data_IF_109280144792
#
_entry.id   IF_109280144792
#
_cell.length_a   1.000
_cell.length_b   1.000
_cell.length_c   1.000
_cell.angle_alpha   90.00
_cell.angle_beta   90.00
_cell.angle_gamma   90.00
#
_symmetry.space_group_name_H-M   'P 1'
#
loop_
_entity.id
_entity.type
_entity.pdbx_description
1 polymer ?
#
# COMPACT_ATOMS: atom_id res chain seq x y z
N UNK A 1 7.75 16.46 13.28
CA UNK A 1 8.79 15.58 12.74
C UNK A 1 9.77 16.35 11.83
N UNK A 2 10.93 15.96 12.24
CA UNK A 2 12.38 16.40 11.89
C UNK A 2 12.09 15.52 10.54
N UNK A 3 12.31 16.50 9.14
CA UNK A 3 12.17 15.86 7.79
C UNK A 3 13.71 15.11 7.74
N UNK A 4 13.25 13.76 7.45
CA UNK A 4 14.30 13.03 7.27
C UNK A 4 15.69 13.65 6.21
N UNK A 5 15.74 14.48 5.85
CA UNK A 5 16.62 15.14 4.87
C UNK A 5 16.40 14.35 3.33
N UNK A 6 15.16 13.49 2.83
CA UNK A 6 15.13 13.08 1.86
C UNK A 6 14.35 14.40 1.02
N UNK A 7 14.57 14.34 -0.41
CA UNK A 7 13.87 15.07 -1.18
C UNK A 7 12.59 13.77 -2.01
N UNK A 8 11.74 14.70 -2.09
CA UNK A 8 10.45 14.29 -3.13
C UNK A 8 9.82 14.93 -3.77
N UNK A 9 9.18 14.44 -5.12
CA UNK A 9 8.40 15.44 -5.54
C UNK A 9 7.22 14.48 -5.71
N UNK A 10 6.19 15.37 -6.11
CA UNK A 10 4.38 14.80 -6.16
C UNK A 10 4.53 14.62 -7.90
N UNK A 11 4.02 13.00 -8.19
CA UNK A 11 3.52 13.33 -9.24
C UNK A 11 2.35 12.49 -9.51
N UNK A 12 1.39 13.24 -10.28
CA UNK A 12 -0.03 13.13 -10.34
C UNK A 12 0.14 11.79 -12.04
N UNK A 13 -0.07 10.57 -11.19
CA UNK A 13 -0.49 9.50 -12.44
C UNK A 13 -1.80 9.10 -12.88
N UNK A 14 -2.88 9.50 -12.56
CA UNK A 14 -4.37 9.10 -12.62
C UNK A 14 -4.85 8.06 -12.80
N UNK A 15 -5.68 7.21 -12.99
CA UNK A 15 -6.25 6.26 -12.80
C UNK A 15 -6.11 4.79 -14.27
N UNK A 16 -6.00 5.92 -15.62
CA UNK A 16 -6.00 4.85 -16.28
C UNK A 16 -4.22 4.41 -16.52
N UNK A 17 -4.31 2.95 -16.93
CA UNK A 17 -2.81 2.56 -16.98
C UNK A 17 -2.06 2.75 -17.69
N UNK A 18 -2.31 3.04 -18.93
CA UNK A 18 -1.25 3.32 -19.74
C UNK A 18 -1.00 5.06 -19.85
N UNK A 19 -1.76 5.72 -19.44
CA UNK A 19 -1.32 7.33 -18.88
C UNK A 19 -0.67 6.98 -17.91
N UNK A 20 -1.10 6.22 -16.82
CA UNK A 20 -0.01 6.60 -15.46
C UNK A 20 1.21 5.51 -15.66
N UNK A 21 1.16 4.81 -16.13
CA UNK A 21 2.82 3.89 -16.61
C UNK A 21 3.93 5.36 -17.46
N UNK A 22 3.01 5.75 -18.81
CA UNK A 22 3.67 6.87 -19.78
C UNK A 22 4.33 7.77 -18.84
N UNK A 23 3.61 8.43 -18.31
CA UNK A 23 3.68 9.49 -16.92
C UNK A 23 4.42 9.17 -16.19
N UNK A 24 5.04 7.80 -15.43
CA UNK A 24 5.55 7.44 -14.61
C UNK A 24 7.29 6.96 -15.53
N UNK A 25 7.22 6.44 -16.58
CA UNK A 25 8.55 6.71 -17.28
C UNK A 25 9.38 7.59 -17.70
N UNK A 26 8.47 8.53 -18.22
CA UNK A 26 8.26 10.02 -18.57
C UNK A 26 9.25 10.72 -17.22
N UNK A 27 8.99 10.97 -16.13
CA UNK A 27 9.03 11.48 -14.80
C UNK A 27 10.84 10.63 -14.63
N UNK A 28 10.63 9.39 -14.57
CA UNK A 28 11.69 8.51 -13.94
C UNK A 28 13.16 8.40 -15.43
N UNK A 29 12.57 9.03 -16.49
CA UNK A 29 13.80 9.26 -17.64
C UNK A 29 14.15 10.80 -17.17
N UNK A 30 13.88 11.25 -16.81
CA UNK A 30 13.87 12.73 -16.55
C UNK A 30 14.26 13.04 -14.87
N UNK A 31 14.17 12.29 -14.00
CA UNK A 31 15.26 12.67 -12.48
C UNK A 31 15.44 10.95 -12.44
N UNK A 32 17.03 10.90 -12.94
CA UNK A 32 17.86 9.67 -13.06
C UNK A 32 17.90 9.03 -11.73
N UNK A 33 18.12 10.56 -10.39
CA UNK A 33 19.12 10.25 -9.18
C UNK A 33 17.32 9.70 -8.54
N UNK A 34 16.28 9.39 -8.97
CA UNK A 34 15.23 8.97 -8.26
C UNK A 34 15.68 7.35 -7.86
N UNK A 35 15.31 6.84 -6.43
CA UNK A 35 15.69 5.80 -5.83
C UNK A 35 14.27 5.20 -5.83
N UNK A 36 13.62 5.89 -5.06
CA UNK A 36 12.39 5.51 -4.10
C UNK A 36 11.27 5.96 -4.60
N UNK A 37 9.95 4.85 -5.04
CA UNK A 37 8.43 5.32 -5.44
C UNK A 37 8.08 4.61 -4.36
N UNK A 38 7.12 5.87 -3.84
CA UNK A 38 6.27 5.83 -3.00
C UNK A 38 4.57 5.82 -3.35
N UNK A 39 4.06 4.70 -3.82
CA UNK A 39 2.40 4.63 -4.74
C UNK A 39 1.32 4.85 -3.78
N UNK A 40 0.78 6.02 -3.68
CA UNK A 40 -0.40 6.13 -2.49
C UNK A 40 -1.76 5.54 -2.76
N UNK A 41 -1.74 4.63 -3.47
CA UNK A 41 -3.03 3.72 -3.73
C UNK A 41 -2.24 2.21 -3.87
N UNK A 42 -2.58 0.86 -3.41
CA UNK A 42 -2.03 -0.47 -3.61
C UNK A 42 -1.89 -0.84 -5.33
N UNK A 43 -3.18 -0.73 -5.85
CA UNK A 43 -3.28 -0.90 -7.02
C UNK A 43 -2.12 -0.30 -8.11
N UNK A 44 -1.62 0.44 -7.90
CA UNK A 44 -0.97 1.28 -8.50
C UNK A 44 1.06 0.87 -8.66
N UNK A 45 0.86 -0.25 -7.47
CA UNK A 45 2.16 -0.62 -7.18
C UNK A 45 2.94 -1.77 -8.28
N UNK A 46 2.19 -2.46 -8.60
CA UNK A 46 2.65 -3.14 -10.23
C UNK A 46 2.68 -2.45 -10.86
N UNK A 47 2.25 -1.22 -11.53
CA UNK A 47 2.34 -0.03 -12.29
C UNK A 47 3.70 0.17 -12.35
N UNK A 48 4.41 1.19 -10.87
CA UNK A 48 5.72 1.23 -10.84
C UNK A 48 6.55 0.33 -11.07
N UNK A 49 6.30 -0.53 -10.50
CA UNK A 49 7.44 -1.85 -10.37
C UNK A 49 7.76 -2.36 -11.68
N UNK A 50 6.68 -2.39 -12.87
CA UNK A 50 6.55 -2.91 -14.10
C UNK A 50 7.17 -2.03 -14.88
N UNK A 51 6.95 -0.69 -14.68
CA UNK A 51 7.51 0.62 -15.34
C UNK A 51 9.40 0.11 -14.93
N UNK A 52 9.91 0.34 -13.84
CA UNK A 52 11.24 0.39 -13.28
C UNK A 52 11.69 -1.08 -13.66
N UNK A 53 10.80 -2.22 -13.68
CA UNK A 53 11.71 -3.11 -14.52
C UNK A 53 11.83 -3.25 -15.76
N UNK A 54 10.66 -2.93 -16.54
CA UNK A 54 11.28 -2.44 -17.76
C UNK A 54 12.09 -1.43 -18.45
N UNK A 55 12.50 -0.59 -17.92
CA UNK A 55 13.63 0.27 -17.95
C UNK A 55 14.43 -0.19 -17.13
N UNK A 56 15.37 -1.35 -16.64
CA UNK A 56 16.26 -1.72 -16.12
C UNK A 56 16.82 -1.61 -14.69
N UNK A 57 15.82 -0.60 -13.94
CA UNK A 57 15.98 0.08 -12.58
C UNK A 57 16.02 -0.69 -11.16
N UNK A 58 15.90 -2.21 -11.74
CA UNK A 58 15.98 -3.09 -10.85
C UNK A 58 15.20 -3.04 -9.48
N UNK A 59 13.78 -3.16 -9.77
CA UNK A 59 13.02 -2.65 -8.87
C UNK A 59 12.55 -3.61 -7.71
N UNK A 60 13.18 -4.69 -7.60
CA UNK A 60 13.19 -6.12 -6.45
C UNK A 60 13.29 -5.35 -5.04
N UNK A 61 13.37 -6.12 -4.40
CA UNK A 61 13.87 -5.17 -3.07
C UNK A 61 15.28 -5.96 -2.37
N UNK A 62 16.23 -5.87 -3.14
CA UNK A 62 17.52 -6.22 -2.88
C UNK A 62 19.02 -5.27 -2.84
N UNK A 63 18.55 -4.30 -2.39
CA UNK A 63 19.48 -2.54 -1.95
C UNK A 63 20.55 -2.32 -3.11
N UNK A 64 19.87 -3.03 -4.71
CA UNK A 64 20.54 -2.76 -6.07
C UNK A 64 20.12 -1.14 -6.90
N UNK A 65 18.70 -1.40 -6.48
CA UNK A 65 17.96 -0.63 -7.72
C UNK A 65 16.74 0.50 -6.67
N UNK A 66 15.71 0.53 -7.80
CA UNK A 66 14.55 1.36 -7.44
C UNK A 66 13.62 0.58 -6.04
N UNK A 67 13.38 1.23 -5.32
CA UNK A 67 12.64 0.90 -4.08
C UNK A 67 11.44 1.28 -4.19
N UNK A 68 10.72 0.06 -4.12
CA UNK A 68 8.40 0.24 -4.08
C UNK A 68 8.31 0.44 -3.10
N UNK A 69 7.65 1.59 -2.38
CA UNK A 69 6.58 1.48 -1.40
C UNK A 69 4.97 2.04 -1.57
N UNK A 70 4.08 0.73 -1.20
CA UNK A 70 2.94 1.31 -1.01
C UNK A 70 1.74 1.57 -0.24
N UNK A 71 0.66 1.69 -0.08
CA UNK A 71 -0.06 1.62 0.93
C UNK A 71 -1.34 0.32 0.85
N UNK A 72 -2.02 0.56 2.37
CA UNK A 72 -3.09 -0.47 2.20
C UNK A 72 -2.65 -1.85 2.53
N UNK A 73 -3.74 -2.70 2.88
CA UNK A 73 -3.29 -4.16 3.44
C UNK A 73 -4.30 -4.83 2.47
N UNK A 74 -4.67 -4.49 1.30
CA UNK A 74 -5.45 -5.44 0.35
C UNK A 74 -4.13 -6.15 -0.40
N UNK A 75 -4.87 -7.69 -1.22
CA UNK A 75 -4.10 -8.53 -1.36
C UNK A 75 -2.85 -8.35 -2.40
N UNK A 76 -3.30 -7.02 -3.24
CA UNK A 76 -1.95 -6.83 -4.00
C UNK A 76 -0.81 -6.30 -3.39
N UNK A 77 -0.76 -5.44 -2.32
CA UNK A 77 -0.05 -4.59 -1.52
C UNK A 77 0.86 -6.09 -0.42
N UNK A 78 -0.31 -6.64 0.07
CA UNK A 78 0.79 -7.96 0.39
C UNK A 78 1.47 -8.71 -0.19
N UNK A 79 0.87 -9.22 -1.32
CA UNK A 79 1.86 -10.18 -2.18
C UNK A 79 3.02 -9.23 -2.97
N UNK A 80 2.66 -8.36 -3.01
CA UNK A 80 4.06 -7.25 -3.39
C UNK A 80 4.86 -7.48 -2.51
N UNK A 81 4.98 -7.01 -1.04
CA UNK A 81 5.67 -7.35 -0.13
C UNK A 81 6.47 -8.87 -0.18
N UNK A 82 5.17 -9.90 -0.22
CA UNK A 82 5.95 -11.52 -0.09
C UNK A 82 6.63 -11.88 -1.14
N UNK A 83 6.55 -11.27 -2.29
CA UNK A 83 7.03 -11.41 -3.84
C UNK A 83 8.69 -10.93 -3.57
N UNK A 84 8.35 -9.88 -3.28
CA UNK A 84 9.96 -8.79 -2.68
C UNK A 84 10.03 -7.76 -3.72
N UNK A 85 8.98 -7.21 -4.36
CA UNK A 85 8.55 -6.25 -5.31
C UNK A 85 8.55 -5.29 -4.54
N UNK A 86 7.86 -5.05 -3.09
CA UNK A 86 7.21 -3.55 -2.39
C UNK A 86 8.16 -3.94 -0.91
N UNK A 87 8.90 -3.18 -0.83
CA UNK A 87 9.62 -3.00 0.28
C UNK A 87 8.50 -3.15 1.45
N UNK A 88 7.68 -2.49 1.64
CA UNK A 88 6.36 -2.44 2.35
C UNK A 88 5.31 -1.94 2.03
N UNK A 89 4.20 -2.25 2.43
CA UNK A 89 3.14 -1.68 2.65
C UNK A 89 2.36 -1.04 4.16
N UNK A 90 1.22 -0.51 4.15
CA UNK A 90 0.63 -0.27 6.19
C UNK A 90 -0.80 -0.87 5.83
N UNK A 91 -1.36 -1.16 7.24
CA UNK A 91 -2.59 -1.31 7.13
C UNK A 91 -3.07 -0.06 7.98
N UNK A 92 -4.33 0.52 7.36
CA UNK A 92 -4.94 1.56 7.79
C UNK A 92 -6.26 0.76 9.36
N UNK A 93 -6.29 -0.53 9.76
CA UNK A 93 -7.07 -1.09 10.49
C UNK A 93 -8.14 -1.65 9.77
N UNK A 94 -8.32 -2.10 8.44
CA UNK A 94 -9.05 -2.22 7.79
C UNK A 94 -10.82 -2.94 8.31
N UNK A 95 -10.38 -3.97 9.16
CA UNK A 95 -10.87 -4.74 10.02
C UNK A 95 -11.91 -4.03 11.29
N UNK A 96 -10.84 -3.18 12.21
CA UNK A 96 -11.23 -2.82 12.95
C UNK A 96 -12.16 -0.95 12.41
N UNK A 97 -11.61 -0.69 11.71
CA UNK A 97 -12.65 0.48 10.74
C UNK A 97 -13.86 -0.60 10.40
N UNK A 98 -14.50 -1.48 9.80
CA UNK A 98 -15.74 -2.34 10.00
C UNK A 98 -16.44 -2.27 11.14
N UNK A 99 -15.73 -2.67 12.32
CA UNK A 99 -16.12 -3.32 13.41
C UNK A 99 -16.43 -2.30 14.11
N UNK A 100 -15.62 -1.56 14.72
CA UNK A 100 -15.72 -0.23 15.41
C UNK A 100 -17.34 1.32 15.74
N UNK A 101 -17.27 1.47 14.17
CA UNK A 101 -18.19 2.49 13.66
C UNK A 101 -19.38 1.69 13.86
N UNK A 102 -19.81 -0.03 14.04
CA UNK A 102 -20.99 -0.45 14.12
C UNK A 102 -20.99 -0.72 15.49
N UNK A 103 -20.44 -0.99 16.57
CA UNK A 103 -20.49 -1.18 17.78
C UNK A 103 -20.90 0.43 18.43
N UNK A 104 -20.20 1.35 17.70
CA UNK A 104 -20.42 2.55 18.47
C UNK A 104 -22.04 3.38 18.22
N UNK A 105 -22.40 2.78 16.56
CA UNK A 105 -23.46 3.10 16.43
C UNK A 105 -24.43 2.30 17.50
N UNK A 106 -24.48 1.17 17.59
CA UNK A 106 -25.22 0.70 18.34
C UNK A 106 -25.62 1.40 19.99
N UNK A 107 -24.30 1.51 20.67
CA UNK A 107 -24.77 2.34 21.71
C UNK A 107 -25.02 3.97 21.94
N UNK A 108 -25.11 4.18 20.20
CA UNK A 108 -25.54 5.83 20.60
C UNK A 108 -26.89 5.82 20.53
N UNK A 109 -27.75 4.41 19.59
CA UNK A 109 -28.27 4.22 19.34
C UNK A 109 -29.72 4.02 20.58
N UNK A 110 -28.63 3.28 21.26
CA UNK A 110 -29.56 2.05 22.69
C UNK A 110 -29.18 3.23 23.93
N UNK A 111 -28.20 3.73 23.73
CA UNK A 111 -27.75 4.19 25.49
C UNK A 111 -27.81 6.32 25.33
N UNK A 112 -27.64 6.52 23.99
CA UNK A 112 -26.95 7.99 23.95
C UNK A 112 -25.06 7.81 23.78
N UNK A 113 -24.79 6.83 23.65
CA UNK A 113 -23.06 7.31 24.19
C UNK A 113 -22.46 7.68 23.08
N UNK A 114 -21.43 8.32 23.05
CA UNK A 114 -20.84 8.68 22.22
C UNK A 114 -19.38 8.56 22.38
N UNK A 115 -18.10 8.29 21.78
CA UNK A 115 -16.93 8.46 21.73
C UNK A 115 -16.51 9.44 22.41
N UNK A 116 -15.72 9.70 23.33
CA UNK A 116 -14.84 10.79 23.50
C UNK A 116 -13.72 11.12 23.16
N UNK A 117 -12.89 10.83 22.01
CA UNK A 117 -12.12 11.02 21.26
C UNK A 117 -11.77 9.93 20.18
N UNK A 118 -10.86 10.59 18.97
CA UNK A 118 -10.80 9.74 17.59
C UNK A 118 -10.42 7.96 18.34
N UNK A 119 -10.47 7.40 17.51
CA UNK A 119 -9.88 5.62 17.89
C UNK A 119 -9.09 5.83 16.68
N UNK A 120 -8.09 5.23 16.70
CA UNK A 120 -6.90 5.18 16.10
C UNK A 120 -6.93 3.86 15.95
N UNK A 121 -6.79 3.35 14.64
CA UNK A 121 -6.53 2.39 14.08
C UNK A 121 -5.46 1.65 13.29
N UNK A 122 -4.75 2.76 13.01
CA UNK A 122 -3.24 2.46 12.56
C UNK A 122 -2.54 3.35 12.84
N UNK A 123 -1.41 3.64 11.73
CA UNK A 123 -1.22 3.00 10.57
C UNK A 123 -0.18 1.42 11.49
N UNK A 124 -0.09 0.42 10.64
CA UNK A 124 0.95 -0.68 10.72
C UNK A 124 1.37 -0.81 9.79
N UNK A 125 2.88 -1.08 10.00
CA UNK A 125 4.11 -1.27 8.67
C UNK A 125 3.93 -2.68 8.70
N UNK A 126 3.95 -3.14 7.59
CA UNK A 126 3.67 -4.66 6.92
C UNK A 126 5.34 -5.04 5.97
N UNK A 127 5.96 -5.39 6.33
CA UNK A 127 7.37 -5.67 5.77
C UNK A 127 7.24 -6.96 6.02
N UNK A 128 8.05 -8.05 5.32
CA UNK A 128 8.50 -9.44 4.61
C UNK A 128 8.19 -10.24 5.92
N UNK A 129 8.70 -9.39 7.31
CA UNK A 129 8.53 -10.01 8.46
C UNK A 129 7.14 -10.58 8.69
N UNK A 130 5.93 -9.61 8.62
CA UNK A 130 4.38 -9.04 8.77
C UNK A 130 3.52 -9.94 8.01
N UNK A 131 4.18 -9.82 6.76
CA UNK A 131 3.13 -10.18 5.09
C UNK A 131 2.79 -11.19 5.27
N UNK A 132 3.07 -12.39 5.74
CA UNK A 132 2.23 -13.57 6.05
C UNK A 132 0.73 -13.57 7.21
N UNK A 133 1.42 -12.75 7.95
CA UNK A 133 0.03 -12.67 9.11
C UNK A 133 -0.75 -11.64 8.67
N UNK A 134 -0.75 -10.94 8.28
CA UNK A 134 -1.35 -10.38 7.25
C UNK A 134 -2.38 -10.90 6.45
N UNK A 135 -1.66 -11.46 5.14
CA UNK A 135 -2.27 -12.16 4.53
C UNK A 135 -3.58 -13.28 5.33
N UNK A 136 -3.04 -13.74 6.50
CA UNK A 136 -3.48 -14.89 6.69
C UNK A 136 -4.97 -13.89 7.66
N UNK A 137 -4.69 -12.73 8.09
CA UNK A 137 -6.17 -11.64 8.63
C UNK A 137 -6.63 -11.95 7.71
N UNK A 138 -6.19 -11.24 6.69
CA UNK A 138 -7.42 -10.50 5.24
C UNK A 138 -8.00 -11.99 4.49
N UNK A 139 -7.14 -13.52 4.48
CA UNK A 139 -8.10 -14.25 3.96
C UNK A 139 -8.80 -14.86 4.86
N UNK A 140 -9.06 -14.63 6.58
CA UNK A 140 -9.96 -14.91 7.53
C UNK A 140 -11.29 -14.41 7.12
N UNK A 141 -11.06 -13.07 6.94
CA UNK A 141 -12.19 -12.00 6.68
C UNK A 141 -12.53 -11.96 5.42
N UNK A 142 -12.13 -11.96 4.29
CA UNK A 142 -12.77 -11.86 3.34
C UNK A 142 -12.95 -13.64 2.32
N UNK A 143 -12.13 -14.57 2.86
CA UNK A 143 -11.70 -15.63 2.16
C UNK A 143 -10.92 -16.01 0.88
N UNK A 144 -10.33 -16.96 0.72
CA UNK A 144 -9.15 -17.27 -0.16
C UNK A 144 -9.85 -16.58 -1.38
N UNK A 145 -11.11 -17.25 -1.79
CA UNK A 145 -11.30 -16.79 -3.38
C UNK A 145 -11.50 -15.09 -3.94
N UNK A 146 -11.72 -14.32 -2.58
CA UNK A 146 -11.80 -12.96 -3.02
C UNK A 146 -10.35 -12.30 -2.87
N UNK A 147 -9.54 -12.99 -2.18
CA UNK A 147 -8.29 -12.87 -1.86
C UNK A 147 -7.80 -12.55 -3.29
N UNK A 148 -7.57 -14.17 -3.79
CA UNK A 148 -6.99 -14.48 -4.92
C UNK A 148 -7.53 -13.59 -6.06
N UNK A 149 -8.48 -13.33 -6.57
CA UNK A 149 -9.02 -12.23 -7.27
C UNK A 149 -8.83 -10.44 -7.38
N UNK A 150 -8.01 -10.35 -6.19
CA UNK A 150 -7.56 -8.89 -5.82
C UNK A 150 -5.66 -9.33 -5.76
N UNK A 151 -5.71 -10.62 -6.07
CA UNK A 151 -3.62 -10.21 -6.01
C UNK A 151 -3.80 -10.23 -8.20
N UNK A 152 -2.87 -8.69 -8.23
CA UNK A 152 -2.57 -8.41 -9.60
C UNK A 152 -1.29 -8.06 -9.99
N UNK A 153 0.03 -9.15 -9.06
CA UNK A 153 0.77 -9.20 -9.72
C UNK A 153 1.15 -10.31 -10.82
#
# INVERSE_FOLDING_TARGET
MEAAGAQFDELFIGAEPATARNTLQSFLQANTDTNYIFTVAGWSAPWAWGVANDMGLSPDVDDEGMTILTVDEGPVSIEGVREGHVLATNSQGFWLQGYAPMEWLYWNKRFGYAPQSDILTGPNIIDSEKADQWADLVRSVFGDQAYEQQNTW
#
